data_IF_128677545535
#
_entry.id   IF_128677545535
#
_cell.length_a   1.000
_cell.length_b   1.000
_cell.length_c   1.000
_cell.angle_alpha   90.00
_cell.angle_beta   90.00
_cell.angle_gamma   90.00
#
_symmetry.space_group_name_H-M   'P 1'
#
loop_
_entity.id
_entity.type
_entity.pdbx_description
1 polymer ?
#
# COMPACT_ATOMS: atom_id res chain seq x y z
N UNK A 1 -15.86 -6.46 -0.08
CA UNK A 1 -16.98 -5.01 0.37
C UNK A 1 -15.62 -4.43 0.65
N UNK A 2 -15.72 -2.88 0.75
CA UNK A 2 -14.80 -1.68 1.18
C UNK A 2 -15.56 -1.17 2.16
N UNK A 3 -15.36 -0.97 3.08
CA UNK A 3 -15.91 0.22 3.81
C UNK A 3 -15.04 1.87 3.53
N UNK A 4 -15.35 2.39 3.16
CA UNK A 4 -14.96 3.84 3.14
C UNK A 4 -13.54 3.77 2.96
N UNK A 5 -13.09 5.53 3.02
CA UNK A 5 -11.81 5.32 2.37
C UNK A 5 -12.14 7.24 3.05
N UNK A 6 -10.98 7.58 4.36
CA UNK A 6 -11.09 8.61 5.46
C UNK A 6 -9.54 8.39 5.63
N UNK A 7 -9.16 10.10 5.79
CA UNK A 7 -8.14 10.85 6.46
C UNK A 7 -7.80 9.86 7.83
N UNK A 8 -6.70 10.15 8.51
CA UNK A 8 -6.61 9.08 9.77
C UNK A 8 -7.32 9.83 10.54
N UNK A 9 -7.49 11.10 10.88
CA UNK A 9 -8.64 11.45 11.72
C UNK A 9 -9.75 11.09 11.70
N UNK A 10 -10.58 11.03 10.30
CA UNK A 10 -11.92 10.68 10.38
C UNK A 10 -12.39 8.85 10.60
N UNK A 11 -11.10 8.37 10.39
CA UNK A 11 -11.71 6.74 10.57
C UNK A 11 -12.39 6.12 11.71
N UNK A 12 -13.09 5.80 11.51
CA UNK A 12 -14.16 5.18 12.53
C UNK A 12 -13.18 4.86 13.69
N UNK A 13 -13.35 5.32 14.85
CA UNK A 13 -12.78 4.35 16.01
C UNK A 13 -12.57 3.23 16.22
N UNK A 14 -13.76 2.06 15.89
CA UNK A 14 -13.95 0.80 15.59
C UNK A 14 -12.60 -0.11 14.69
N UNK A 15 -12.34 0.67 13.88
CA UNK A 15 -11.08 0.69 12.78
C UNK A 15 -9.99 1.01 13.21
N UNK A 16 -9.65 2.10 13.45
CA UNK A 16 -8.56 2.82 14.12
C UNK A 16 -7.75 2.54 15.03
N UNK A 17 -8.48 1.79 16.10
CA UNK A 17 -7.42 1.57 17.24
C UNK A 17 -6.77 -0.01 16.41
N UNK A 18 -6.91 -0.66 14.95
CA UNK A 18 -6.19 -1.43 14.36
C UNK A 18 -5.16 -1.05 13.87
N UNK A 19 -5.04 0.56 13.46
CA UNK A 19 -4.23 0.87 12.44
C UNK A 19 -2.86 1.01 13.06
N UNK A 20 -1.27 0.03 13.12
CA UNK A 20 -0.60 -0.52 13.56
C UNK A 20 0.40 0.21 12.36
N UNK A 21 0.07 0.73 11.38
CA UNK A 21 0.94 1.76 10.63
C UNK A 21 1.42 2.72 10.98
N UNK A 22 3.12 3.16 10.75
CA UNK A 22 3.27 4.62 11.55
C UNK A 22 2.39 5.65 9.94
N UNK A 23 2.37 6.86 11.11
CA UNK A 23 1.83 7.68 10.03
C UNK A 23 3.02 7.92 8.51
N UNK A 24 2.98 8.00 7.24
CA UNK A 24 4.13 8.55 6.24
C UNK A 24 4.75 9.98 6.96
N UNK A 25 5.92 10.08 6.94
CA UNK A 25 7.17 11.26 6.79
C UNK A 25 7.06 11.55 6.01
N UNK A 26 6.99 12.96 5.42
CA UNK A 26 6.85 13.70 4.65
C UNK A 26 8.64 13.87 4.05
N UNK A 27 9.26 13.29 4.66
CA UNK A 27 10.62 13.33 4.41
C UNK A 27 11.11 12.18 3.49
N UNK A 28 10.35 11.27 3.13
CA UNK A 28 9.99 9.95 2.50
C UNK A 28 9.70 10.54 0.99
N UNK A 29 8.95 11.44 1.02
CA UNK A 29 8.55 11.92 -0.33
C UNK A 29 9.40 12.78 -0.97
N UNK A 30 10.37 13.46 -0.23
CA UNK A 30 11.22 14.58 -1.04
C UNK A 30 12.78 13.78 -1.71
N UNK A 31 12.45 14.62 -2.74
CA UNK A 31 13.21 14.20 -4.26
C UNK A 31 11.88 12.39 -5.01
N UNK A 32 10.96 12.57 -4.64
CA UNK A 32 10.35 11.25 -5.19
C UNK A 32 10.57 11.17 -6.35
N UNK A 33 11.15 10.05 -7.30
CA UNK A 33 10.92 9.87 -8.37
C UNK A 33 9.83 10.29 -9.20
N UNK A 34 8.36 10.10 -8.86
CA UNK A 34 6.99 9.80 -9.12
C UNK A 34 6.85 11.74 -9.32
N UNK A 35 7.44 12.42 -8.78
CA UNK A 35 7.18 14.15 -8.72
C UNK A 35 8.03 14.51 -9.66
N UNK A 36 9.76 13.98 -9.73
CA UNK A 36 10.33 14.31 -10.68
C UNK A 36 9.89 14.37 -12.49
N UNK A 37 9.53 12.78 -12.88
CA UNK A 37 9.01 12.67 -13.99
C UNK A 37 7.69 13.62 -14.73
N UNK A 38 6.96 14.35 -13.66
CA UNK A 38 6.00 15.31 -13.70
C UNK A 38 4.50 14.89 -13.94
N UNK A 39 4.37 13.14 -13.71
CA UNK A 39 3.21 12.93 -14.43
C UNK A 39 2.68 12.01 -12.84
N UNK A 40 3.65 11.29 -12.24
CA UNK A 40 2.88 10.08 -10.85
C UNK A 40 2.98 10.52 -9.97
N UNK A 41 3.02 12.02 -9.47
CA UNK A 41 2.66 12.64 -8.71
C UNK A 41 1.76 12.41 -7.75
N UNK A 42 1.52 12.19 -6.50
CA UNK A 42 -0.01 11.46 -5.88
C UNK A 42 -0.65 10.35 -6.10
N UNK A 43 0.49 9.58 -6.84
CA UNK A 43 -0.23 8.35 -7.15
C UNK A 43 0.12 7.00 -5.80
N UNK A 44 -0.83 5.98 -6.40
CA UNK A 44 -0.68 5.17 -5.46
C UNK A 44 0.74 4.18 -5.73
N UNK A 45 1.42 4.35 -6.61
CA UNK A 45 2.58 3.61 -6.71
C UNK A 45 3.70 4.77 -5.74
N UNK A 46 3.31 6.01 -6.30
CA UNK A 46 4.05 6.36 -4.90
C UNK A 46 3.94 6.68 -3.60
N UNK A 47 2.91 6.39 -3.12
CA UNK A 47 2.85 6.38 -1.66
C UNK A 47 3.23 4.58 -1.18
N UNK A 48 3.31 3.95 -1.90
CA UNK A 48 3.70 2.25 -1.56
C UNK A 48 5.44 2.55 -1.43
N UNK A 49 5.60 3.21 -2.89
CA UNK A 49 7.61 3.72 -2.69
C UNK A 49 7.56 4.54 -1.32
N UNK A 50 7.42 5.45 -1.15
CA UNK A 50 7.50 6.77 0.19
C UNK A 50 7.04 5.47 1.26
N UNK A 51 6.36 4.61 1.19
CA UNK A 51 5.89 4.01 2.55
C UNK A 51 6.63 2.92 3.20
N UNK A 52 7.55 2.06 2.10
CA UNK A 52 8.17 0.78 2.06
C UNK A 52 10.00 1.40 1.97
N UNK A 53 9.57 3.04 1.81
CA UNK A 53 11.54 3.36 2.08
C UNK A 53 11.41 3.57 3.20
N UNK A 54 10.03 3.80 3.92
CA UNK A 54 10.00 4.17 5.15
C UNK A 54 10.18 3.96 6.38
N UNK A 55 9.70 2.31 6.29
CA UNK A 55 9.33 1.14 6.64
C UNK A 55 10.73 -0.15 7.03
N UNK A 56 11.37 -0.20 5.61
CA UNK A 56 12.78 -0.99 4.85
C UNK A 56 13.61 -0.23 4.87
N UNK A 57 14.44 -1.04 5.32
CA UNK A 57 16.09 -0.72 5.42
C UNK A 57 16.67 -0.20 4.37
N UNK A 58 16.56 -1.03 3.28
CA UNK A 58 17.11 -0.89 2.18
C UNK A 58 16.36 0.26 1.27
N UNK A 59 17.17 0.54 0.39
CA UNK A 59 16.39 1.31 -0.67
C UNK A 59 14.98 0.45 -1.59
N UNK A 60 14.25 1.16 -1.09
CA UNK A 60 12.81 0.59 -1.81
C UNK A 60 12.77 1.00 -3.65
N UNK A 61 12.52 0.14 -4.43
CA UNK A 61 12.21 0.20 -6.19
C UNK A 61 11.35 1.43 -6.60
N UNK A 62 11.49 1.93 -7.49
CA UNK A 62 10.20 3.20 -7.80
C UNK A 62 9.71 2.52 -9.32
N UNK A 63 10.78 2.27 -10.06
CA UNK A 63 10.36 1.97 -11.33
C UNK A 63 10.81 0.58 -11.85
N UNK A 64 10.92 -0.54 -12.61
CA UNK A 64 11.73 -1.36 -13.61
C UNK A 64 10.94 -1.55 -14.47
N UNK A 65 10.65 -0.46 -15.56
CA UNK A 65 9.45 -0.85 -16.71
C UNK A 65 7.84 -1.47 -16.19
N UNK A 66 7.91 -0.95 -15.19
CA UNK A 66 6.25 -1.66 -14.36
C UNK A 66 6.11 -0.43 -13.49
N UNK A 67 4.69 -0.01 -13.89
CA UNK A 67 4.21 1.37 -13.51
C UNK A 67 2.80 1.38 -12.95
N UNK A 68 2.37 0.84 -13.12
CA UNK A 68 0.96 -0.19 -12.72
C UNK A 68 0.48 -0.66 -11.61
N UNK A 69 -0.26 -0.38 -10.77
CA UNK A 69 -0.72 -0.91 -8.88
C UNK A 69 -0.31 -2.68 -8.92
N UNK A 70 -1.33 -3.10 -9.81
CA UNK A 70 -1.55 -4.89 -9.87
C UNK A 70 0.02 -4.85 -10.14
N UNK A 71 0.65 -4.59 -10.70
CA UNK A 71 2.31 -5.09 -11.07
C UNK A 71 3.33 -4.94 -10.60
N UNK A 72 2.89 -3.83 -9.23
CA UNK A 72 4.21 -3.37 -7.94
C UNK A 72 5.10 -4.63 -7.62
N UNK A 73 4.25 -5.70 -7.02
CA UNK A 73 4.86 -6.57 -6.34
C UNK A 73 6.50 -7.29 -7.49
N UNK A 74 5.76 -7.42 -8.74
CA UNK A 74 6.77 -7.78 -9.47
C UNK A 74 8.27 -7.38 -9.54
N UNK A 75 7.94 -6.01 -9.10
CA UNK A 75 9.51 -5.13 -8.91
C UNK A 75 10.36 -5.36 -7.59
N UNK A 76 9.69 -5.87 -6.63
CA UNK A 76 10.00 -6.08 -5.61
C UNK A 76 10.56 -7.55 -5.28
N UNK A 77 9.82 -8.72 -5.87
CA UNK A 77 9.67 -9.80 -6.19
C UNK A 77 11.33 -9.94 -6.96
N UNK A 78 11.49 -9.29 -7.98
CA UNK A 78 12.62 -9.31 -8.56
C UNK A 78 13.94 -9.18 -7.97
N UNK A 79 13.63 -8.32 -6.73
CA UNK A 79 14.65 -7.68 -5.83
C UNK A 79 14.89 -8.61 -4.66
N UNK A 80 14.02 -10.09 -4.62
CA UNK A 80 14.25 -10.83 -3.16
C UNK A 80 13.46 -10.44 -2.82
N UNK A 81 12.32 -9.38 -2.58
CA UNK A 81 11.42 -9.57 -1.54
C UNK A 81 10.31 -10.93 -1.75
N UNK A 82 9.85 -11.28 -0.56
CA UNK A 82 8.70 -12.36 -0.68
C UNK A 82 7.18 -11.77 -0.84
N UNK A 83 6.77 -12.79 -1.14
CA UNK A 83 4.75 -12.48 -1.60
C UNK A 83 4.56 -13.30 -1.34
N UNK A 84 2.95 -13.06 -0.39
CA UNK A 84 1.91 -13.77 0.05
C UNK A 84 0.66 -13.49 -0.11
N UNK A 85 -0.10 -14.38 0.24
CA UNK A 85 -1.65 -13.91 0.04
C UNK A 85 -2.31 -13.41 1.11
N UNK A 86 -1.56 -13.31 2.46
CA UNK A 86 -2.12 -12.78 3.71
C UNK A 86 -1.76 -11.46 4.13
N UNK A 87 -3.18 -10.49 4.21
CA UNK A 87 -2.42 -9.47 4.20
C UNK A 87 -1.51 -9.07 6.16
N UNK A 88 -0.71 -8.48 6.00
CA UNK A 88 0.62 -8.38 7.04
C UNK A 88 0.91 -6.96 6.92
N UNK A 89 0.52 -6.57 8.24
CA UNK A 89 0.93 -4.72 8.35
C UNK A 89 2.15 -4.10 7.91
N UNK A 90 2.10 -3.51 7.04
CA UNK A 90 3.63 -2.74 6.37
C UNK A 90 3.94 -3.77 5.16
N UNK A 91 3.25 -4.86 4.74
CA UNK A 91 3.11 -4.80 3.48
C UNK A 91 2.40 -4.26 2.52
N UNK A 92 3.45 -3.90 1.16
CA UNK A 92 2.66 -4.04 -0.07
C UNK A 92 1.53 -4.68 -0.82
N UNK A 93 0.58 -3.56 -1.32
CA UNK A 93 0.15 -4.75 -2.05
C UNK A 93 -0.29 -4.40 -3.23
N UNK A 94 -0.36 -5.68 -4.47
CA UNK A 94 -1.09 -4.72 -5.61
C UNK A 94 -2.63 -6.01 -5.92
N UNK A 95 -3.17 -4.97 -6.52
CA UNK A 95 -4.33 -5.77 -7.37
C UNK A 95 -5.04 -5.34 -8.26
N UNK A 96 -5.91 -6.27 -8.45
CA UNK A 96 -6.87 -6.07 -9.79
C UNK A 96 -8.09 -6.02 -9.60
N UNK A 97 -9.66 -5.41 -10.47
CA UNK A 97 -10.56 -5.20 -10.02
C UNK A 97 -11.11 -6.80 -9.75
N UNK A 98 -11.71 -7.16 -8.56
CA UNK A 98 -12.99 -6.01 -8.16
C UNK A 98 -12.27 -5.69 -6.77
N UNK A 99 -10.72 -6.42 -6.05
CA UNK A 99 -10.31 -6.15 -5.05
C UNK A 99 -9.38 -4.94 -4.27
N UNK A 100 -9.18 -4.55 -3.17
CA UNK A 100 -8.24 -3.34 -2.72
C UNK A 100 -8.66 -2.34 -3.20
N UNK A 101 -10.02 -1.80 -3.75
CA UNK A 101 -10.19 -0.17 -4.58
C UNK A 101 -9.66 -0.41 -5.66
N UNK A 102 -8.95 -1.85 -6.33
CA UNK A 102 -8.52 -1.80 -8.09
C UNK A 102 -9.58 -1.16 -9.01
N UNK A 103 -9.99 -0.22 -9.57
CA UNK A 103 -11.30 0.39 -10.47
C UNK A 103 -10.98 0.00 -11.88
N UNK A 104 -9.70 -0.10 -12.30
CA UNK A 104 -9.17 -0.44 -13.63
C UNK A 104 -8.57 -1.77 -14.09
N UNK A 105 -9.52 -2.30 -14.93
CA UNK A 105 -8.17 -3.16 -15.71
C UNK A 105 -7.10 -3.36 -16.06
N UNK A 106 -5.87 -3.12 -16.03
CA UNK A 106 -4.46 -3.19 -16.89
C UNK A 106 -3.61 -2.27 -16.29
N UNK A 107 -4.61 -1.55 -14.90
CA UNK A 107 -3.78 -0.58 -14.02
C UNK A 107 -3.59 -1.20 -12.45
N UNK A 108 -5.01 -1.80 -12.37
CA UNK A 108 -5.29 -2.33 -10.78
C UNK A 108 -4.88 -0.94 -9.95
N UNK A 109 -4.44 -1.56 -8.78
CA UNK A 109 -4.70 -0.59 -7.14
C UNK A 109 -2.87 -0.91 -6.57
N UNK A 110 -2.37 -0.31 -5.96
CA UNK A 110 -1.61 -0.77 -4.82
C UNK A 110 -1.45 0.52 -3.51
N UNK A 111 -0.84 -0.04 -2.27
CA UNK A 111 -0.67 0.17 -1.05
C UNK A 111 -0.43 -0.11 -0.12
N UNK A 112 -0.21 0.04 1.21
CA UNK A 112 0.19 -0.96 1.94
C UNK A 112 -0.66 -1.61 2.72
N UNK A 113 -0.62 -2.33 3.75
CA UNK A 113 -1.34 -2.84 5.08
C UNK A 113 -1.15 -1.82 5.87
N UNK A 114 -2.51 -1.82 6.39
CA UNK A 114 -2.00 -0.33 7.75
C UNK A 114 -2.42 -1.20 9.33
N UNK A 115 -3.24 -2.12 8.76
CA UNK A 115 -4.13 -3.20 10.00
C UNK A 115 -4.29 -4.30 9.67
N UNK A 116 -4.58 -5.55 10.25
CA UNK A 116 -5.16 -6.54 10.46
C UNK A 116 -5.87 -6.97 11.67
N UNK A 117 -7.59 -6.95 11.43
CA UNK A 117 -8.20 -7.41 12.44
C UNK A 117 -8.31 -8.65 12.45
N UNK A 118 -8.71 -9.38 13.92
CA UNK A 118 -8.98 -10.66 14.44
C UNK A 118 -10.07 -11.26 13.57
N UNK A 119 -10.58 -10.68 13.17
CA UNK A 119 -11.86 -11.20 11.93
C UNK A 119 -11.68 -11.74 10.77
N UNK A 120 -9.96 -11.05 10.05
CA UNK A 120 -9.65 -11.55 8.97
C UNK A 120 -10.21 -10.10 7.92
N UNK A 121 -10.56 -9.15 8.35
CA UNK A 121 -10.86 -7.99 7.66
C UNK A 121 -8.99 -7.33 8.02
N UNK A 122 -9.24 -6.46 6.51
CA UNK A 122 -8.03 -5.60 6.80
C UNK A 122 -7.96 -4.31 6.68
N UNK A 123 -6.76 -3.11 7.02
CA UNK A 123 -7.31 -1.97 6.83
C UNK A 123 -5.89 -1.63 5.79
N UNK A 124 -6.39 -0.70 5.08
CA UNK A 124 -5.16 -0.74 3.76
C UNK A 124 -4.86 1.61 4.10
N UNK A 125 -3.41 1.37 3.25
CA UNK A 125 -3.25 2.67 3.07
C UNK A 125 -2.91 3.27 2.09
N UNK A 126 -3.33 4.56 1.42
CA UNK A 126 -2.95 4.34 -0.21
C UNK A 126 -3.21 6.28 -0.65
N UNK A 127 -2.65 5.83 -1.54
CA UNK A 127 -3.29 7.39 -2.57
C UNK A 127 -4.14 7.17 -3.70
N UNK A 128 -4.37 8.18 -4.14
CA UNK A 128 -5.30 8.43 -5.63
C UNK A 128 -6.57 7.46 -5.33
N UNK A 129 -7.48 7.53 -4.83
CA UNK A 129 -8.89 7.03 -4.55
C UNK A 129 -9.75 8.14 -4.02
N UNK A 130 -11.19 7.99 -4.48
CA UNK A 130 -11.92 9.09 -3.57
C UNK A 130 -11.98 8.95 -2.35
N UNK A 131 -12.22 10.07 -1.44
CA UNK A 131 -12.50 11.65 -2.21
C UNK A 131 -11.26 12.02 -2.92
N UNK A 132 -10.13 11.84 -2.99
CA UNK A 132 -8.88 12.47 -2.83
C UNK A 132 -7.93 12.15 -4.09
N UNK A 133 -8.39 11.80 -5.36
CA UNK A 133 -7.71 11.26 -6.56
C UNK A 133 -6.40 12.52 -6.49
N UNK A 134 -5.67 11.04 -7.26
CA UNK A 134 -3.89 12.02 -7.61
C UNK A 134 -4.17 13.90 -8.03
N UNK A 135 -3.46 14.87 -7.99
CA UNK A 135 -1.77 14.48 -7.15
C UNK A 135 -2.07 14.85 -5.41
N UNK A 136 -3.07 14.87 -5.46
CA UNK A 136 -3.52 15.30 -3.72
C UNK A 136 -2.64 15.05 -2.90
N UNK A 137 -1.83 13.76 -3.46
CA UNK A 137 -1.20 13.21 -1.79
C UNK A 137 -1.93 12.90 -0.15
N UNK A 138 -2.87 12.88 -0.71
CA UNK A 138 -3.94 12.51 0.48
C UNK A 138 -3.29 10.76 1.02
N UNK A 139 -3.32 10.88 1.88
CA UNK A 139 -3.29 9.59 2.87
C UNK A 139 -4.66 9.18 3.21
N UNK A 140 -5.44 8.22 2.68
CA UNK A 140 -6.92 7.55 2.40
C UNK A 140 -6.77 6.26 3.41
N UNK A 141 -7.45 5.87 4.34
CA UNK A 141 -7.51 4.41 5.15
C UNK A 141 -8.89 4.23 4.75
N UNK A 142 -8.86 2.84 4.06
CA UNK A 142 -10.00 1.44 4.10
C UNK A 142 -10.21 0.60 4.27
N UNK A 143 -11.21 0.08 4.90
CA UNK A 143 -11.24 -1.52 5.58
C UNK A 143 -11.89 -2.09 4.09
N UNK A 144 -11.33 -3.30 4.03
CA UNK A 144 -11.46 -4.10 3.51
C UNK A 144 -11.84 -5.47 3.81
N UNK A 145 -12.58 -6.19 3.38
CA UNK A 145 -14.06 -7.39 3.78
C UNK A 145 -14.22 -8.35 3.14
N UNK A 146 -14.60 -9.76 2.87
CA UNK A 146 -14.96 -9.85 1.84
C UNK A 146 -14.16 -11.00 1.05
N UNK A 147 -12.43 -10.31 1.05
CA UNK A 147 -11.52 -11.31 0.11
C UNK A 147 -11.64 -12.68 0.78
N UNK A 148 -11.60 -13.54 -0.50
CA UNK A 148 -11.15 -15.05 -0.22
C UNK A 148 -10.15 -15.28 0.77
N UNK A 149 -9.60 -16.57 1.29
CA UNK A 149 -8.14 -16.56 2.14
C UNK A 149 -7.26 -16.61 0.71
N UNK A 150 -7.30 -17.12 -0.62
CA UNK A 150 -6.81 -16.83 -1.25
C UNK A 150 -7.33 -16.72 -2.69
N UNK A 151 -6.82 -15.27 -2.81
CA UNK A 151 -7.20 -14.68 -4.17
C UNK A 151 -6.39 -15.00 -5.49
N UNK A 152 -5.40 -15.39 -5.42
CA UNK A 152 -4.73 -15.84 -6.85
C UNK A 152 -3.70 -14.67 -6.97
N UNK A 153 -3.77 -14.37 -8.15
CA UNK A 153 -2.74 -12.87 -8.56
C UNK A 153 -3.38 -12.29 -8.90
N UNK A 154 -5.18 -12.08 -8.15
CA UNK A 154 -5.85 -10.59 -7.90
C UNK A 154 -5.49 -9.79 -7.10
N UNK A 155 -5.05 -10.47 -6.09
CA UNK A 155 -4.26 -9.50 -4.62
C UNK A 155 -3.05 -10.08 -4.13
N UNK A 156 -2.09 -9.62 -4.53
CA UNK A 156 -0.75 -10.18 -3.74
C UNK A 156 -0.46 -8.92 -2.97
N UNK A 157 0.24 -9.82 -1.76
CA UNK A 157 0.96 -8.83 -0.99
C UNK A 157 1.96 -9.37 -0.68
N UNK A 158 3.13 -8.22 -0.59
CA UNK A 158 4.91 -8.11 -0.78
C UNK A 158 5.60 -7.43 0.12
N UNK A 159 6.36 -7.96 1.10
CA UNK A 159 7.35 -7.52 1.84
C UNK A 159 8.46 -6.46 1.01
N UNK A 160 9.12 -5.49 1.83
CA UNK A 160 9.89 -4.99 1.23
C UNK A 160 11.27 -4.90 1.23
N UNK A 161 12.14 -4.86 -0.08
CA UNK A 161 12.94 -5.19 -0.70
C UNK A 161 14.01 -5.06 0.77
N UNK A 162 14.94 -6.29 1.53
CA UNK A 162 15.46 -6.59 2.46
C UNK A 162 14.87 -7.53 3.71
N UNK A 163 13.38 -7.63 3.36
CA UNK A 163 12.42 -8.78 4.46
C UNK A 163 12.21 -7.98 5.43
N UNK A 164 13.27 -7.50 6.38
CA UNK A 164 12.95 -6.74 7.85
C UNK A 164 12.90 -5.07 8.02
N UNK A 165 11.81 -5.26 8.25
CA UNK A 165 11.35 -3.67 8.38
C UNK A 165 12.78 -2.99 9.56
N UNK A 166 12.81 -2.18 9.74
CA UNK A 166 13.41 -0.96 10.22
C UNK A 166 12.89 -0.93 12.01
N UNK A 167 14.05 -1.05 12.81
CA UNK A 167 13.74 -1.82 14.41
C UNK A 167 12.57 -0.80 14.42
N UNK A 168 12.65 0.32 14.72
CA UNK A 168 11.68 1.70 15.36
C UNK A 168 10.14 1.22 14.67
N UNK A 169 10.25 0.36 13.70
CA UNK A 169 8.83 0.41 12.74
C UNK A 169 8.41 -1.11 13.33
N UNK A 170 9.15 -2.40 13.82
CA UNK A 170 9.03 -3.61 14.47
C UNK A 170 8.10 -3.41 15.65
N UNK A 171 6.71 -3.49 15.65
CA UNK A 171 5.99 -4.15 16.80
C UNK A 171 6.82 -4.49 17.51
N UNK A 172 6.64 -4.22 19.00
CA UNK A 172 7.31 -4.64 20.18
C UNK A 172 6.22 -5.88 20.78
#
# INVERSE_FOLDING_TARGET
>A
MVDGSWTYDKVPEKYKKHIELPKLNEKYLKGSPFEANGQDKGQCTEFTWAMMNQLYPKEQPAFDGITNGQDVHKIYSKRGAKTTHNPTVGYGFSSTPPYALAKIPGVGHTGVVAGVMDDGKFIIAQYNVDPDPAPSRTVLYSVIDGVPKDAGDDLIFFEGVGGEPRKEYKKK
#
